data_IF_036484478229
#
_entry.id   IF_036484478229
#
_cell.length_a   1.000
_cell.length_b   1.000
_cell.length_c   1.000
_cell.angle_alpha   90.00
_cell.angle_beta   90.00
_cell.angle_gamma   90.00
#
_symmetry.space_group_name_H-M   'P 1'
#
loop_
_entity.id
_entity.type
_entity.pdbx_description
1 polymer ?
#
# COMPACT_ATOMS: atom_id res chain seq x y z
N UNK A 1 -2.64 -1.52 4.46
CA UNK A 1 -3.14 -1.66 3.20
C UNK A 1 -4.62 -0.81 2.95
N UNK A 2 -5.04 -0.59 3.47
CA UNK A 2 -6.84 0.19 3.26
C UNK A 2 -6.64 1.42 2.07
N UNK A 3 -5.41 2.22 2.91
CA UNK A 3 -5.13 3.21 1.98
C UNK A 3 -5.30 2.76 0.15
N UNK A 4 -4.44 2.11 -0.16
CA UNK A 4 -3.97 1.20 -1.25
C UNK A 4 -5.10 0.58 -1.74
N UNK A 5 -6.23 -0.09 -0.91
CA UNK A 5 -7.65 -0.69 -1.42
C UNK A 5 -8.06 0.32 -2.11
N UNK A 6 -8.16 1.89 -1.43
CA UNK A 6 -8.83 2.61 -1.83
C UNK A 6 -8.97 3.86 -2.83
N UNK A 7 -7.31 3.45 -3.49
CA UNK A 7 -6.59 4.51 -4.58
C UNK A 7 -6.26 5.74 -3.31
N UNK A 8 -5.72 5.46 -2.28
CA UNK A 8 -5.76 6.93 -1.56
C UNK A 8 -3.91 6.75 -1.51
N UNK A 9 -2.92 7.64 -1.94
CA UNK A 9 -1.51 7.88 -1.54
C UNK A 9 -0.88 8.18 -0.54
N UNK A 10 0.29 7.31 -0.32
CA UNK A 10 0.38 7.36 1.12
C UNK A 10 1.84 8.48 1.07
N UNK A 11 1.39 9.37 2.26
CA UNK A 11 2.60 10.33 2.94
C UNK A 11 3.36 9.15 4.24
N UNK A 12 4.74 8.48 4.23
CA UNK A 12 4.84 7.56 5.09
C UNK A 12 5.75 8.47 5.92
N UNK A 13 5.49 8.34 7.61
CA UNK A 13 6.62 9.04 8.14
C UNK A 13 6.30 8.10 9.02
N UNK A 14 7.80 7.22 8.96
CA UNK A 14 7.75 5.92 9.93
C UNK A 14 8.49 6.40 11.05
N UNK A 15 7.76 5.47 12.30
CA UNK A 15 8.13 5.69 13.41
C UNK A 15 9.08 4.03 14.29
N UNK A 16 8.44 2.87 14.24
CA UNK A 16 9.27 1.94 15.15
C UNK A 16 8.97 0.82 13.76
N UNK A 17 9.88 -0.38 14.33
CA UNK A 17 9.70 -1.54 14.10
C UNK A 17 9.88 -1.32 12.48
N UNK A 18 9.51 -2.21 11.61
CA UNK A 18 8.70 -2.79 10.21
C UNK A 18 8.42 -1.19 9.12
N UNK A 19 8.50 -0.55 9.96
CA UNK A 19 7.74 0.72 8.59
C UNK A 19 8.54 1.19 7.92
N UNK A 20 10.09 2.01 8.89
CA UNK A 20 11.29 1.59 7.76
C UNK A 20 11.04 1.19 6.63
N UNK A 21 11.24 -0.15 6.70
CA UNK A 21 11.42 -1.37 5.64
C UNK A 21 10.41 -1.08 4.37
N UNK A 22 9.04 -1.19 4.92
CA UNK A 22 7.37 -0.66 4.31
C UNK A 22 7.39 0.57 3.65
N UNK A 23 8.32 1.93 4.57
CA UNK A 23 8.11 2.87 3.66
C UNK A 23 9.22 3.06 2.48
N UNK A 24 10.27 2.55 2.38
CA UNK A 24 10.99 2.15 1.83
C UNK A 24 10.52 1.31 0.34
N UNK A 25 10.12 0.08 0.87
CA UNK A 25 8.97 -0.73 -0.06
C UNK A 25 7.98 -0.03 -1.24
N UNK A 26 7.43 0.84 0.03
CA UNK A 26 6.12 1.47 -1.13
C UNK A 26 6.63 2.73 -1.78
N UNK A 27 8.04 3.58 -1.30
CA UNK A 27 8.24 4.59 -2.12
C UNK A 27 8.95 4.15 -3.55
N UNK A 28 9.51 2.68 -3.25
CA UNK A 28 10.46 1.72 -4.42
C UNK A 28 9.29 1.85 -6.06
N UNK A 29 8.15 1.27 -4.95
CA UNK A 29 6.91 0.42 -5.79
C UNK A 29 6.60 2.04 -6.47
N UNK A 30 6.89 3.05 -5.97
CA UNK A 30 6.02 4.79 -6.22
C UNK A 30 4.38 4.48 -6.11
N UNK A 31 4.21 4.28 -4.98
CA UNK A 31 2.92 4.06 -4.13
C UNK A 31 2.90 5.10 -3.05
N UNK A 32 4.00 5.37 -2.53
CA UNK A 32 4.27 6.57 -1.51
C UNK A 32 5.22 7.21 -1.44
N UNK A 33 5.48 8.43 -0.63
CA UNK A 33 6.16 9.21 -0.32
C UNK A 33 6.79 9.36 1.14
N UNK A 34 8.24 9.42 0.89
CA UNK A 34 8.71 8.93 2.62
C UNK A 34 9.01 10.36 2.92
N UNK A 35 8.52 10.79 4.10
CA UNK A 35 8.85 11.98 4.88
C UNK A 35 10.55 11.31 5.84
N UNK A 36 11.35 12.02 4.87
CA UNK A 36 13.25 11.86 6.14
C UNK A 36 13.22 12.81 7.33
N UNK A 37 14.26 12.01 8.21
CA UNK A 37 14.29 12.25 9.11
C UNK A 37 16.03 12.79 9.04
N UNK A 38 15.94 13.95 10.08
CA UNK A 38 17.39 14.65 9.70
C UNK A 38 18.35 13.51 10.84
N UNK A 39 19.74 14.24 10.49
CA UNK A 39 20.98 13.48 11.16
C UNK A 39 20.27 13.22 13.02
N UNK A 40 19.47 13.75 13.53
CA UNK A 40 19.28 13.52 14.51
C UNK A 40 18.27 12.36 15.11
N UNK A 41 17.37 12.14 14.03
CA UNK A 41 16.39 11.73 13.85
C UNK A 41 14.75 12.27 13.90
N UNK A 42 15.04 13.22 13.79
CA UNK A 42 13.67 13.94 13.68
C UNK A 42 13.14 14.15 12.69
N UNK A 43 11.92 14.88 12.12
CA UNK A 43 11.11 14.85 11.56
C UNK A 43 11.31 16.68 11.37
N UNK A 44 11.32 17.24 10.18
CA UNK A 44 11.62 18.76 9.90
C UNK A 44 10.87 19.11 9.29
N UNK A 45 9.89 20.21 9.32
CA UNK A 45 8.45 20.91 9.01
C UNK A 45 8.67 20.96 7.54
N UNK A 46 10.10 21.42 7.06
CA UNK A 46 10.43 21.44 5.84
C UNK A 46 9.55 20.67 4.63
N UNK A 47 10.49 19.42 5.33
CA UNK A 47 10.26 18.11 4.59
C UNK A 47 9.12 17.87 4.69
N UNK A 48 8.63 17.64 6.07
CA UNK A 48 7.17 17.27 5.91
C UNK A 48 6.19 18.20 5.00
N UNK A 49 6.57 19.83 4.77
CA UNK A 49 5.74 20.58 3.42
C UNK A 49 6.11 19.79 2.40
N UNK A 50 7.43 19.12 2.25
CA UNK A 50 7.88 19.06 0.61
C UNK A 50 7.00 17.83 0.25
N UNK A 51 6.96 17.14 1.12
CA UNK A 51 5.85 15.80 0.83
C UNK A 51 4.63 15.99 0.50
N UNK A 52 3.94 16.62 1.09
CA UNK A 52 2.76 17.39 0.94
C UNK A 52 2.52 17.96 -0.21
N UNK A 53 3.37 18.85 -0.36
CA UNK A 53 3.11 19.44 -1.78
C UNK A 53 3.79 18.12 -3.47
N UNK A 54 4.46 17.75 -3.14
CA UNK A 54 4.82 16.32 -3.93
C UNK A 54 3.48 15.63 -3.87
N UNK A 55 2.65 15.43 -2.53
CA UNK A 55 1.76 14.26 -2.78
C UNK A 55 0.39 14.87 -3.45
N UNK A 56 0.60 16.24 -3.65
CA UNK A 56 -1.22 17.26 -4.28
C UNK A 56 -0.70 17.57 -5.41
N UNK A 57 0.67 17.80 -6.01
CA UNK A 57 0.84 18.78 -6.85
C UNK A 57 1.66 18.07 -7.64
N UNK A 58 1.83 18.63 -9.45
CA UNK A 58 2.79 17.89 -10.19
C UNK A 58 3.03 16.63 -10.65
N UNK A 59 3.67 16.58 -11.62
CA UNK A 59 4.07 15.35 -12.28
C UNK A 59 3.97 14.05 -11.62
N UNK A 60 4.40 14.39 -10.64
CA UNK A 60 5.10 13.41 -9.51
C UNK A 60 3.83 13.03 -8.82
N UNK A 61 2.91 13.71 -8.12
CA UNK A 61 1.61 13.26 -7.70
C UNK A 61 0.73 12.80 -8.79
N UNK A 62 0.36 12.91 -10.10
CA UNK A 62 -0.01 12.40 -10.95
C UNK A 62 0.01 11.03 -10.96
N UNK A 63 1.66 10.68 -11.44
CA UNK A 63 1.98 9.55 -11.25
C UNK A 63 1.96 8.84 -10.09
N UNK A 64 2.39 8.94 -8.98
CA UNK A 64 1.79 8.57 -8.32
C UNK A 64 0.37 8.02 -7.94
N UNK A 65 -0.71 8.92 -8.15
CA UNK A 65 -2.14 8.64 -8.17
C UNK A 65 -2.32 7.60 -9.13
N UNK A 66 -2.16 7.26 -10.35
CA UNK A 66 -1.83 6.61 -11.19
C UNK A 66 -1.41 5.20 -10.59
N UNK A 67 -0.41 4.96 -10.41
CA UNK A 67 0.05 3.63 -9.36
C UNK A 67 -0.64 3.40 -8.20
N UNK A 68 -0.86 4.05 -7.45
CA UNK A 68 -2.13 3.94 -6.47
C UNK A 68 -3.38 3.24 -7.15
N UNK A 69 -3.97 4.42 -7.81
CA UNK A 69 -4.96 3.57 -8.69
C UNK A 69 -4.82 2.07 -9.64
N UNK A 70 -3.76 1.89 -10.09
CA UNK A 70 -3.03 0.09 -10.73
C UNK A 70 -3.50 -0.49 -9.16
N UNK A 71 -2.44 -0.31 -8.32
CA UNK A 71 -2.55 -1.06 -7.64
C UNK A 71 -3.54 -1.61 -6.74
N UNK A 72 -4.83 -0.54 -7.07
CA UNK A 72 -5.99 -1.05 -5.97
C UNK A 72 -6.71 -2.06 -7.17
N UNK A 73 -6.64 -1.52 -8.04
CA UNK A 73 -7.40 -2.46 -9.30
C UNK A 73 -6.73 -4.42 -9.23
N UNK A 74 -5.39 -3.94 -9.20
CA UNK A 74 -4.87 -5.74 -8.51
C UNK A 74 -5.01 -5.68 -7.34
N UNK A 75 -5.59 -5.50 -6.65
CA UNK A 75 -5.60 -5.46 -5.06
C UNK A 75 -6.96 -6.51 -4.77
N UNK A 76 -7.93 -5.36 -5.44
CA UNK A 76 -9.36 -5.91 -5.93
C UNK A 76 -9.65 -7.15 -6.38
N UNK A 77 -8.43 -7.81 -7.79
CA UNK A 77 -8.95 -8.62 -8.55
C UNK A 77 -8.10 -10.26 -7.72
N UNK A 78 -7.01 -9.55 -7.20
CA UNK A 78 -5.97 -10.76 -6.56
C UNK A 78 -7.11 -11.30 -5.43
N UNK A 79 -7.73 -10.07 -4.30
CA UNK A 79 -8.45 -10.76 -3.22
C UNK A 79 -9.98 -11.29 -3.83
N UNK A 80 -10.54 -11.40 -4.56
CA UNK A 80 -11.23 -12.22 -5.37
C UNK A 80 -10.78 -13.62 -6.09
N UNK A 81 -9.61 -13.70 -6.19
CA UNK A 81 -9.39 -15.07 -6.67
C UNK A 81 -9.35 -15.66 -5.50
N UNK A 82 -8.35 -15.13 -5.40
CA UNK A 82 -7.69 -15.73 -3.44
C UNK A 82 -9.48 -16.24 -2.35
N UNK A 83 -10.36 -15.84 -2.39
CA UNK A 83 -11.61 -15.56 -1.67
C UNK A 83 -12.30 -16.77 -3.36
N UNK A 84 -12.34 -17.00 -3.97
CA UNK A 84 -13.13 -17.91 -4.75
C UNK A 84 -12.15 -19.53 -4.82
N UNK A 85 -10.87 -19.32 -4.49
CA UNK A 85 -9.73 -20.36 -4.27
C UNK A 85 -10.12 -20.74 -2.82
N UNK A 86 -10.37 -20.06 -1.58
CA UNK A 86 -10.32 -20.84 -0.64
C UNK A 86 -12.14 -21.35 -0.95
N UNK A 87 -13.28 -21.06 -1.02
CA UNK A 87 -14.35 -21.25 -1.66
C UNK A 87 -14.00 -22.64 -2.34
N UNK A 88 -13.96 -22.66 -3.27
CA UNK A 88 -13.68 -24.26 -4.02
C UNK A 88 -12.61 -25.14 -3.36
N UNK A 89 -11.43 -24.64 -2.33
CA UNK A 89 -11.24 -25.93 -1.12
C UNK A 89 -11.95 -26.16 -0.13
N UNK A 90 -12.52 -25.01 0.60
CA UNK A 90 -13.87 -25.40 1.29
C UNK A 90 -14.98 -26.73 0.85
N UNK A 91 -15.24 -26.26 -0.42
CA UNK A 91 -16.16 -27.03 -1.09
C UNK A 91 -15.77 -28.43 -1.28
N UNK A 92 -14.44 -28.93 -1.77
CA UNK A 92 -13.46 -30.14 -1.33
C UNK A 92 -13.78 -30.87 -0.56
N UNK A 93 -13.42 -29.94 0.53
CA UNK A 93 -13.30 -30.65 2.11
C UNK A 93 -14.64 -31.31 2.65
N UNK A 94 -15.88 -30.08 2.33
CA UNK A 94 -17.08 -30.72 2.62
C UNK A 94 -18.05 -32.26 2.10
N UNK A 95 -17.50 -32.38 0.33
CA UNK A 95 -17.77 -33.40 -0.03
C UNK A 95 -17.11 -34.65 0.38
N UNK A 96 -16.23 -34.24 0.67
CA UNK A 96 -15.19 -35.35 1.57
C UNK A 96 -16.24 -36.32 2.57
N UNK A 97 -16.40 -35.13 3.31
CA UNK A 97 -16.62 -34.99 5.02
C UNK A 97 -18.37 -36.14 4.48
N UNK A 98 -19.11 -35.47 3.57
CA UNK A 98 -20.43 -36.10 2.92
C UNK A 98 -20.48 -37.65 2.25
N UNK A 99 -19.59 -38.43 2.17
CA UNK A 99 -19.21 -39.32 1.76
C UNK A 99 -18.76 -40.47 3.07
N UNK A 100 -18.66 -40.09 4.20
CA UNK A 100 -18.57 -40.57 5.50
C UNK A 100 -19.94 -41.11 6.48
#
# INVERSE_FOLDING_TARGET
>A
MESLNFSVPIIAMPIHLDQAMNAKFLVEKGLAIEVTRDGGGRFSRTEIARAVEEAFSGKRSEALKMRVKDMSIRLKMKRREEMDNAAQELRKLCAEIEKV
#
